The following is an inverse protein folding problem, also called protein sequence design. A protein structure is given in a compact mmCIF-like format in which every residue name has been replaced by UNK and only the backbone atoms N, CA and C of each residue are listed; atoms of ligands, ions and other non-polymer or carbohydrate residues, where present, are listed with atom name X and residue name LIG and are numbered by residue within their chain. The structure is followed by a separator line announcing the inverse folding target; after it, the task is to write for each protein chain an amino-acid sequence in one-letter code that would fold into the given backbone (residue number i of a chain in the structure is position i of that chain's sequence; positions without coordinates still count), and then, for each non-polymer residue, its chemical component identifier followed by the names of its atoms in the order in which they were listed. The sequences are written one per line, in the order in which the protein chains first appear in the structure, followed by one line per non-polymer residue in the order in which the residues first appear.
data_IF_846385226458
#
_entry.id   IF_846385226458
#
_cell.length_a   1.000
_cell.length_b   1.000
_cell.length_c   1.000
_cell.angle_alpha   90.00
_cell.angle_beta   90.00
_cell.angle_gamma   90.00
#
_symmetry.space_group_name_H-M   'P 1'
#
loop_
_entity.id
_entity.type
_entity.pdbx_description
1 polymer ?
#
# COMPACT_ATOMS: atom_id res chain seq x y z
N UNK A 1 11.75 -6.04 -32.69
CA UNK A 1 10.63 -4.67 -32.70
C UNK A 1 9.80 -5.37 -31.99
N UNK A 2 9.53 -4.88 -30.98
CA UNK A 2 8.26 -5.33 -29.87
C UNK A 2 6.96 -5.10 -30.44
N UNK A 3 6.16 -6.19 -30.77
CA UNK A 3 4.68 -6.36 -30.84
C UNK A 3 3.89 -5.10 -30.35
N UNK A 4 3.07 -4.23 -31.01
CA UNK A 4 2.40 -2.99 -30.49
C UNK A 4 1.51 -3.86 -28.84
N UNK A 5 0.94 -5.02 -28.73
CA UNK A 5 1.04 -5.55 -27.46
C UNK A 5 1.92 -5.29 -26.03
N UNK A 6 3.02 -5.70 -27.00
CA UNK A 6 4.23 -5.55 -25.09
C UNK A 6 4.24 -4.19 -25.38
N UNK A 7 4.77 -3.33 -25.95
CA UNK A 7 4.55 -2.07 -25.94
C UNK A 7 3.89 -1.34 -25.09
N UNK A 8 2.34 -1.83 -24.94
CA UNK A 8 1.02 -1.27 -24.50
C UNK A 8 1.44 -2.04 -22.83
N UNK A 9 2.01 -3.32 -22.80
CA UNK A 9 1.79 -3.79 -21.70
C UNK A 9 3.06 -3.40 -20.85
N UNK A 10 4.30 -2.86 -21.93
CA UNK A 10 4.95 -2.25 -20.66
C UNK A 10 5.04 -0.64 -20.14
N UNK A 11 4.08 0.22 -21.16
CA UNK A 11 3.20 1.11 -20.68
C UNK A 11 2.46 1.32 -19.96
N UNK A 12 1.67 -0.15 -19.34
CA UNK A 12 0.67 0.04 -18.68
C UNK A 12 1.08 -0.61 -16.93
N UNK A 13 2.74 -1.50 -17.40
CA UNK A 13 3.68 -1.30 -16.16
C UNK A 13 3.50 -0.72 -15.21
N UNK A 14 4.95 0.10 -16.21
CA UNK A 14 5.33 2.04 -16.25
C UNK A 14 4.49 2.63 -14.94
N UNK A 15 3.26 2.64 -15.48
CA UNK A 15 2.17 3.83 -15.01
C UNK A 15 1.60 3.04 -13.73
N UNK A 16 1.33 1.84 -13.53
CA UNK A 16 1.28 1.54 -12.49
C UNK A 16 1.86 1.18 -11.20
N UNK A 17 3.25 0.72 -12.06
CA UNK A 17 4.50 0.47 -10.96
C UNK A 17 4.54 1.60 -10.89
N UNK A 18 4.60 2.96 -11.06
CA UNK A 18 5.23 4.35 -10.82
C UNK A 18 4.06 4.90 -10.07
N UNK A 19 2.28 4.89 -10.03
CA UNK A 19 1.68 5.36 -9.66
C UNK A 19 1.69 4.56 -8.10
N UNK A 20 2.49 2.95 -7.40
CA UNK A 20 2.04 2.70 -6.45
C UNK A 20 2.90 2.38 -5.88
N UNK A 21 4.70 3.38 -6.47
CA UNK A 21 5.60 3.81 -5.40
C UNK A 21 5.49 5.42 -5.09
N UNK A 22 4.98 6.27 -5.62
CA UNK A 22 4.92 7.77 -5.53
C UNK A 22 3.60 7.34 -4.04
N UNK A 23 2.94 6.44 -4.52
CA UNK A 23 1.79 6.12 -3.40
C UNK A 23 2.48 5.67 -2.05
N UNK A 24 3.05 4.80 -1.93
CA UNK A 24 3.95 4.29 -0.82
C UNK A 24 5.47 5.43 -1.03
N UNK A 25 5.99 6.33 -1.17
CA UNK A 25 6.29 7.30 -0.67
C UNK A 25 5.84 8.60 0.11
N UNK A 26 4.74 8.61 -0.42
CA UNK A 26 3.95 9.91 0.04
C UNK A 26 2.66 9.77 1.08
N UNK A 27 2.16 8.11 1.25
CA UNK A 27 1.71 7.99 2.46
C UNK A 27 2.26 8.28 3.74
N UNK A 28 2.88 7.99 3.71
CA UNK A 28 3.44 8.40 5.62
C UNK A 28 3.07 10.03 5.98
N UNK A 29 3.95 10.64 4.73
CA UNK A 29 3.70 12.37 4.86
C UNK A 29 2.12 12.80 5.36
N UNK A 30 1.18 12.22 4.10
CA UNK A 30 0.33 12.37 4.26
C UNK A 30 -0.47 12.57 5.09
N UNK A 31 -0.10 11.24 5.83
CA UNK A 31 -1.20 10.65 7.26
C UNK A 31 -0.61 11.69 8.87
N UNK A 32 0.95 11.62 8.51
CA UNK A 32 1.23 12.83 9.75
C UNK A 32 0.69 14.05 9.40
N UNK A 33 0.49 14.46 7.81
CA UNK A 33 -0.09 15.90 7.77
C UNK A 33 -1.07 16.16 8.09
N UNK A 34 -2.06 14.70 7.75
CA UNK A 34 -3.59 14.61 7.95
C UNK A 34 -4.26 14.65 9.86
N UNK A 35 -3.20 13.89 10.21
CA UNK A 35 -3.19 14.07 11.95
C UNK A 35 -2.96 15.42 12.49
N UNK A 36 -1.95 16.12 11.79
CA UNK A 36 -1.59 17.88 12.16
C UNK A 36 -3.24 18.43 11.71
N UNK A 37 -3.62 18.37 10.62
CA UNK A 37 -4.54 19.06 10.39
C UNK A 37 -6.10 18.84 11.26
N UNK A 38 -6.13 17.50 11.70
CA UNK A 38 -6.93 17.57 13.04
C UNK A 38 -7.02 17.53 13.83
N UNK A 39 -5.76 18.36 14.23
CA UNK A 39 -6.03 18.67 15.60
C UNK A 39 -4.37 18.09 16.52
N UNK A 40 -3.98 16.95 15.67
CA UNK A 40 -3.75 15.46 16.35
C UNK A 40 -1.86 16.42 16.63
N UNK A 41 -1.48 15.71 16.89
CA UNK A 41 0.11 15.99 17.36
C UNK A 41 1.26 14.98 15.96
N UNK A 42 2.56 15.42 15.66
CA UNK A 42 3.28 14.51 15.00
C UNK A 42 3.48 13.23 15.80
N UNK A 43 3.76 12.59 16.88
CA UNK A 43 3.75 11.67 17.83
C UNK A 43 2.96 10.69 17.16
N UNK A 44 1.69 11.25 17.37
CA UNK A 44 -0.06 10.32 16.74
C UNK A 44 -0.26 10.09 15.36
N UNK A 45 0.56 10.42 14.23
CA UNK A 45 0.67 10.55 13.01
C UNK A 45 1.79 9.61 12.92
N UNK A 46 2.88 9.77 13.65
CA UNK A 46 4.03 8.71 13.47
C UNK A 46 3.64 7.47 14.19
N UNK A 47 2.82 7.15 15.32
CA UNK A 47 2.49 6.02 16.02
C UNK A 47 1.53 5.37 15.35
N UNK A 48 0.68 5.94 14.06
CA UNK A 48 -0.35 5.29 13.30
C UNK A 48 0.61 4.45 11.87
N UNK A 49 2.51 5.47 11.41
CA UNK A 49 2.84 4.78 10.82
C UNK A 49 3.88 3.64 11.28
N UNK A 50 4.23 4.03 12.52
CA UNK A 50 4.83 2.77 13.23
C UNK A 50 3.74 1.45 13.50
N UNK A 51 2.52 1.68 13.73
CA UNK A 51 1.79 0.29 13.87
C UNK A 51 1.82 -0.44 12.30
N UNK A 52 1.45 0.50 11.25
CA UNK A 52 1.46 0.19 9.97
C UNK A 52 2.87 -0.58 9.26
N UNK A 53 3.98 0.14 10.03
CA UNK A 53 5.10 -0.42 9.23
C UNK A 53 5.94 -1.62 9.89
N UNK A 54 5.64 -1.75 10.89
CA UNK A 54 5.54 -2.94 12.48
C UNK A 54 4.99 -4.03 11.90
N UNK A 55 3.30 -3.96 11.12
CA UNK A 55 2.94 -4.92 10.74
C UNK A 55 3.23 -5.51 9.53
N UNK A 56 3.61 -4.40 8.38
CA UNK A 56 3.63 -4.53 7.13
C UNK A 56 5.70 -5.35 7.23
N UNK A 57 6.11 -5.62 8.19
CA UNK A 57 7.61 -5.99 8.39
C UNK A 57 7.10 -7.42 8.23
N UNK A 58 6.33 -7.61 9.86
CA UNK A 58 6.17 -8.89 10.20
C UNK A 58 5.66 -9.68 9.04
N UNK A 59 4.69 -9.34 8.24
CA UNK A 59 3.36 -9.94 7.49
C UNK A 59 4.42 -10.10 6.52
N UNK A 60 5.45 -9.37 6.00
CA UNK A 60 5.99 -9.38 4.29
C UNK A 60 5.63 -11.28 3.83
N UNK A 61 6.96 -11.79 4.50
CA UNK A 61 7.29 -12.87 4.24
C UNK A 61 5.94 -14.48 4.06
N UNK A 62 5.16 -13.88 4.73
CA UNK A 62 4.31 -14.47 4.61
C UNK A 62 3.09 -14.14 3.64
N UNK A 63 2.86 -12.67 3.78
CA UNK A 63 2.07 -12.21 2.37
C UNK A 63 2.82 -12.52 1.23
N UNK A 64 4.05 -12.61 1.09
CA UNK A 64 4.85 -13.42 -0.24
C UNK A 64 4.32 -14.19 -0.79
N UNK A 65 5.17 -15.55 0.54
CA UNK A 65 4.46 -17.20 0.36
C UNK A 65 3.08 -17.49 0.43
N UNK A 66 2.21 -16.56 0.37
CA UNK A 66 0.64 -16.89 0.34
C UNK A 66 0.79 -16.04 -1.35
N UNK A 67 0.73 -15.56 -1.88
CA UNK A 67 0.63 -15.04 -3.45
C UNK A 67 1.60 -15.78 -4.30
N UNK A 68 2.69 -16.86 -3.82
CA UNK A 68 3.12 -16.92 -4.64
C UNK A 68 2.73 -19.05 -4.85
N UNK A 69 1.13 -18.89 -3.66
CA UNK A 69 1.02 -19.99 -4.17
C UNK A 69 -0.55 -20.14 -4.63
N UNK A 70 -1.04 -18.66 -4.82
CA UNK A 70 -2.26 -18.67 -5.42
C UNK A 70 -2.35 -18.30 -6.87
N UNK A 71 -3.28 -19.62 -7.56
CA UNK A 71 -3.59 -19.27 -9.43
C UNK A 71 -3.60 -17.99 -9.47
N UNK A 72 -4.17 -16.98 -9.06
CA UNK A 72 -4.35 -15.93 -10.15
C UNK A 72 -3.89 -14.58 -8.71
N UNK A 73 -1.98 -14.60 -8.95
CA UNK A 73 -1.78 -13.75 -8.12
C UNK A 73 -1.93 -12.32 -8.39
N UNK A 74 -2.72 -11.78 -9.74
CA UNK A 74 -3.18 -10.30 -10.40
C UNK A 74 -3.82 -9.90 -9.44
N UNK A 75 -4.96 -11.02 -9.12
CA UNK A 75 -5.68 -10.45 -7.67
C UNK A 75 -5.52 -9.89 -6.59
N UNK A 76 -4.45 -10.87 -6.17
CA UNK A 76 -3.97 -10.36 -4.56
C UNK A 76 -3.37 -8.51 -4.90
N UNK A 77 -3.21 -8.06 -5.74
CA UNK A 77 -2.12 -6.64 -6.39
C UNK A 77 -3.81 -5.36 -6.23
N UNK A 78 -4.39 -6.34 -7.25
CA UNK A 78 -5.79 -5.25 -6.57
C UNK A 78 -6.35 -5.33 -5.58
N UNK A 79 -6.45 -6.64 -4.72
CA UNK A 79 -6.90 -6.45 -3.56
C UNK A 79 -6.73 -5.57 -2.56
N UNK A 80 -5.13 -5.34 -2.23
CA UNK A 80 -4.14 -4.61 -2.09
C UNK A 80 -4.20 -3.49 -2.07
N UNK A 81 -4.10 -2.88 -3.48
CA UNK A 81 -4.50 -1.45 -4.32
C UNK A 81 -5.97 -1.20 -3.24
N UNK A 82 -6.97 -1.76 -3.13
CA UNK A 82 -8.62 -1.29 -2.99
C UNK A 82 -8.19 -1.37 -1.07
N UNK A 83 -7.02 -2.00 -0.66
CA UNK A 83 -7.21 -1.94 1.01
C UNK A 83 -6.51 -0.39 1.20
N UNK A 84 -5.29 -0.72 0.69
CA UNK A 84 -4.60 0.80 0.73
C UNK A 84 -5.46 2.40 0.73
N UNK A 85 -5.87 1.98 -0.74
CA UNK A 85 -6.92 3.16 -0.70
C UNK A 85 -8.53 3.33 -0.27
N UNK A 86 -8.99 2.10 0.25
CA UNK A 86 -9.91 2.32 1.30
C UNK A 86 -9.41 3.09 2.87
N UNK A 87 -8.19 2.32 3.47
CA UNK A 87 -7.29 3.11 4.73
C UNK A 87 -7.05 4.13 4.57
N UNK A 88 -6.72 4.64 3.22
CA UNK A 88 -6.21 6.19 3.27
C UNK A 88 -7.23 6.88 2.87
N UNK A 89 -8.51 6.84 2.22
CA UNK A 89 -9.38 7.73 2.25
C UNK A 89 -10.20 7.57 3.38
N UNK A 90 -10.66 6.15 4.33
CA UNK A 90 -11.02 6.18 5.35
C UNK A 90 -10.35 7.10 6.13
N UNK A 91 -8.89 7.09 6.63
CA UNK A 91 -8.42 7.52 7.35
C UNK A 91 -8.35 9.89 7.29
N UNK A 92 -8.69 10.18 5.87
CA UNK A 92 -9.33 11.39 5.69
C UNK A 92 -10.77 12.01 6.43
N UNK A 93 -11.55 11.08 6.40
CA UNK A 93 -12.96 10.89 7.15
C UNK A 93 -12.81 11.11 8.57
N UNK A 94 -12.06 9.96 9.30
CA UNK A 94 -12.16 9.69 10.50
C UNK A 94 -11.11 10.53 11.77
N UNK A 95 -10.15 11.31 10.82
CA UNK A 95 -9.42 11.80 11.42
C UNK A 95 -9.73 13.01 12.81
N UNK A 96 -9.56 13.24 13.81
CA UNK A 96 -9.93 14.24 14.92
C UNK A 96 -11.87 13.68 15.19
N UNK A 97 -12.50 12.56 15.00
CA UNK A 97 -13.08 12.26 15.40
C UNK A 97 -13.40 10.77 16.05
N UNK A 98 -12.51 9.91 15.50
CA UNK A 98 -12.55 8.73 16.19
C UNK A 98 -11.74 8.51 16.81
N UNK A 99 -11.57 7.39 17.95
CA UNK A 99 -10.04 7.23 18.99
C UNK A 99 -9.01 6.58 18.58
N UNK A 100 -8.13 6.88 18.79
CA UNK A 100 -6.40 7.02 18.73
C UNK A 100 -6.33 5.19 18.42
N UNK A 101 -6.78 4.42 19.09
CA UNK A 101 -6.51 3.21 19.52
C UNK A 101 -6.94 2.33 18.29
N UNK A 102 -8.60 2.80 17.81
CA UNK A 102 -9.01 2.11 16.85
C UNK A 102 -8.19 2.29 15.34
N UNK A 103 -7.92 3.78 14.80
CA UNK A 103 -7.05 4.19 14.18
C UNK A 103 -5.66 3.74 14.21
N UNK A 104 -5.07 3.48 15.52
CA UNK A 104 -3.85 2.22 15.00
C UNK A 104 -3.77 0.53 14.72
N UNK A 105 -5.12 0.27 15.04
CA UNK A 105 -5.81 -0.89 14.36
C UNK A 105 -6.22 -0.89 12.97
N UNK A 106 -6.51 0.00 12.59
CA UNK A 106 -6.79 -0.11 10.96
C UNK A 106 -5.46 0.43 10.19
N UNK A 107 -4.59 1.10 10.96
CA UNK A 107 -2.91 1.49 10.58
C UNK A 107 -2.42 -0.37 10.21
N UNK A 108 -2.70 -0.60 11.25
CA UNK A 108 -1.99 -2.03 11.27
C UNK A 108 -2.42 -2.96 10.09
N UNK A 109 -4.13 -2.85 10.30
CA UNK A 109 -4.85 -3.80 8.81
C UNK A 109 -3.96 -3.28 7.61
N UNK A 110 -3.88 -1.85 7.20
CA UNK A 110 -3.74 -1.68 5.93
C UNK A 110 -2.07 -1.88 5.68
N UNK A 111 -0.93 -2.14 6.95
CA UNK A 111 -0.07 -2.69 6.56
C UNK A 111 0.16 -4.33 6.20
N UNK A 112 -0.81 -5.11 6.39
CA UNK A 112 -1.07 -6.24 5.64
C UNK A 112 -0.98 -6.03 4.09
N UNK A 113 -1.28 -5.29 3.94
CA UNK A 113 -1.33 -5.09 2.26
C UNK A 113 -0.12 -4.38 1.62
N UNK A 114 0.68 -3.63 2.52
CA UNK A 114 2.03 -2.98 1.78
C UNK A 114 3.04 -4.04 1.64
N UNK A 115 2.88 -5.30 1.54
CA UNK A 115 4.48 -5.97 1.03
C UNK A 115 4.08 -6.02 -0.58
N UNK A 116 2.52 -6.05 -0.66
CA UNK A 116 2.52 -6.95 -1.89
C UNK A 116 2.66 -5.91 -3.06
N UNK A 117 3.07 -4.39 -2.80
CA UNK A 117 3.79 -2.87 -3.72
C UNK A 117 5.02 -3.35 -3.64
N UNK A 118 6.12 -3.67 -2.91
CA UNK A 118 7.59 -3.44 -3.27
C UNK A 118 8.07 -4.67 -3.70
N UNK A 119 7.85 -5.89 -3.67
CA UNK A 119 8.17 -7.31 -3.80
C UNK A 119 7.89 -7.67 -5.83
N UNK A 120 6.66 -7.19 -5.53
CA UNK A 120 5.69 -8.05 -6.61
C UNK A 120 6.14 -7.29 -8.19
N UNK A 121 6.54 -5.70 -8.39
CA UNK A 121 6.32 -5.96 -9.49
C UNK A 121 7.67 -6.01 -10.41
N UNK A 122 8.93 -6.20 -9.68
CA UNK A 122 10.23 -6.62 -10.19
C UNK A 122 9.85 -8.20 -10.73
N UNK A 123 9.30 -8.83 -9.76
CA UNK A 123 8.85 -10.02 -10.61
C UNK A 123 7.65 -10.22 -12.21
N UNK A 124 6.97 -9.05 -11.81
CA UNK A 124 5.96 -8.68 -13.17
C UNK A 124 7.00 -8.37 -14.62
N UNK A 125 7.67 -7.78 -14.41
CA UNK A 125 8.98 -7.32 -15.36
C UNK A 125 8.85 -8.31 -16.08
N UNK A 126 10.00 -9.02 -15.28
CA UNK A 126 10.30 -10.60 -15.98
C UNK A 126 9.17 -11.46 -17.17
N UNK A 127 7.85 -11.46 -16.82
CA UNK A 127 7.00 -11.70 -17.15
C UNK A 127 6.27 -11.28 -18.63
N UNK A 128 6.65 -10.35 -18.50
CA UNK A 128 6.18 -8.77 -19.51
C UNK A 128 7.17 -8.40 -20.32
N UNK A 129 8.56 -8.16 -19.92
CA UNK A 129 9.73 -7.59 -20.94
C UNK A 129 10.54 -9.04 -21.77
#
# INVERSE_FOLDING_TARGET
MSSPSAARRLTAYAVVATLARGAGAGLPSAVILGVLAAGGSASDGSLLIAAFTAVSGICGPFVGAVIDRLEHPKRGYVVAAVVLAVYAGALAFVLGTWPGGVLVFLAGIAGLAHPLFFGAWSAQLRRIA
#
